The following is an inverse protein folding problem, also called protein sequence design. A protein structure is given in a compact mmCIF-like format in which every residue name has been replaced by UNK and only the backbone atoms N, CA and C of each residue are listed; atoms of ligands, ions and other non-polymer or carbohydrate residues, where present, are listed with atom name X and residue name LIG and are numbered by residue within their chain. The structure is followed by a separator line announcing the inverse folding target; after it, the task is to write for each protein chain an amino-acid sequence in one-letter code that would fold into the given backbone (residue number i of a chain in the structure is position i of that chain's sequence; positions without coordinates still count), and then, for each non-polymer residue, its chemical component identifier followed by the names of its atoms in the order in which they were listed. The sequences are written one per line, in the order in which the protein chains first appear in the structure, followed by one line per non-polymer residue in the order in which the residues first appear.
data_IF_000518085284
#
_entry.id   IF_000518085284
#
_cell.length_a   1.000
_cell.length_b   1.000
_cell.length_c   1.000
_cell.angle_alpha   90.00
_cell.angle_beta   90.00
_cell.angle_gamma   90.00
#
_symmetry.space_group_name_H-M   'P 1'
#
loop_
_entity.id
_entity.type
_entity.pdbx_description
1 polymer ?
#
# COMPACT_ATOMS: atom_id res chain seq x y z
N UNK A 1 28.05 52.67 45.47
CA UNK A 1 26.08 53.57 45.38
C UNK A 1 26.32 52.67 44.36
N UNK A 2 25.13 51.39 44.32
CA UNK A 2 23.84 51.22 44.44
C UNK A 2 23.12 51.98 43.59
N UNK A 3 22.63 51.27 42.56
CA UNK A 3 21.33 51.55 42.25
C UNK A 3 20.70 50.09 41.66
N UNK A 4 19.87 48.97 42.64
CA UNK A 4 18.96 47.85 42.17
C UNK A 4 17.65 48.69 41.66
N UNK A 5 17.54 48.18 40.71
CA UNK A 5 16.20 48.33 39.75
C UNK A 5 15.66 46.94 38.67
N UNK A 6 14.89 45.93 40.21
CA UNK A 6 13.92 45.81 39.33
C UNK A 6 13.45 44.69 38.47
N UNK A 7 13.54 43.24 38.72
CA UNK A 7 12.82 41.93 38.03
C UNK A 7 11.60 42.21 37.09
N UNK A 8 12.13 42.25 35.82
CA UNK A 8 11.06 41.77 34.71
C UNK A 8 10.97 40.39 34.33
N UNK A 9 10.86 39.14 34.95
CA UNK A 9 11.02 37.88 34.39
C UNK A 9 9.91 37.90 33.62
N UNK A 10 9.69 38.17 32.37
CA UNK A 10 8.80 37.78 31.50
C UNK A 10 8.29 36.70 31.27
N UNK A 11 7.37 35.84 31.44
CA UNK A 11 6.81 34.79 31.26
C UNK A 11 6.69 34.84 29.97
N UNK A 12 7.13 34.51 28.76
CA UNK A 12 6.44 34.47 27.36
C UNK A 12 6.37 32.95 27.43
N UNK A 13 4.38 33.10 27.63
CA UNK A 13 4.08 31.88 27.14
C UNK A 13 3.40 31.84 25.69
N UNK A 14 4.92 31.33 24.81
CA UNK A 14 4.85 31.02 23.40
C UNK A 14 3.47 29.86 23.31
N UNK A 15 2.90 30.54 21.85
CA UNK A 15 1.76 29.57 21.52
C UNK A 15 1.95 28.40 22.03
N UNK A 16 1.89 27.52 22.48
CA UNK A 16 2.00 25.99 22.03
C UNK A 16 1.40 25.38 20.78
N UNK A 17 1.87 25.48 20.00
CA UNK A 17 1.52 25.16 18.62
C UNK A 17 1.06 23.63 18.59
N UNK A 18 -0.49 23.30 18.88
CA UNK A 18 -0.69 22.14 18.99
C UNK A 18 -0.38 21.57 17.14
N UNK A 19 0.48 21.15 17.20
CA UNK A 19 0.53 20.05 15.79
C UNK A 19 -0.65 19.27 15.38
N UNK A 20 -1.46 19.66 15.02
CA UNK A 20 -2.33 18.62 14.28
C UNK A 20 -1.75 17.30 14.04
N UNK A 21 -1.89 16.32 14.53
CA UNK A 21 -1.25 15.00 13.85
C UNK A 21 -2.21 14.67 12.26
N UNK A 22 -1.55 15.04 11.55
CA UNK A 22 -2.92 15.25 10.31
C UNK A 22 -1.90 13.45 10.15
N UNK A 23 -2.99 13.02 10.44
CA UNK A 23 -3.03 11.62 10.51
C UNK A 23 -2.89 11.26 8.48
N UNK A 24 -1.36 10.29 8.55
CA UNK A 24 -0.88 9.84 7.66
C UNK A 24 -2.20 9.33 6.39
N UNK A 25 -2.20 9.76 5.22
CA UNK A 25 -3.23 9.04 4.39
C UNK A 25 -3.10 8.18 3.78
N UNK A 26 -2.47 6.82 4.20
CA UNK A 26 -1.90 5.62 3.01
C UNK A 26 -2.97 5.13 1.66
N UNK A 27 -1.86 4.91 0.78
CA UNK A 27 -2.74 4.15 -0.17
C UNK A 27 -2.06 2.88 -0.38
N UNK A 28 -2.47 2.06 -1.64
CA UNK A 28 -1.61 0.85 -1.33
C UNK A 28 -2.97 -0.29 -2.06
N UNK A 29 -2.57 -1.51 -2.59
CA UNK A 29 -3.10 -2.52 -3.31
C UNK A 29 -2.26 -3.23 -3.47
N UNK A 30 -1.94 -4.69 -3.41
CA UNK A 30 -1.58 -5.95 -3.85
C UNK A 30 -1.90 -7.09 -4.71
N UNK A 31 -2.42 -6.83 -6.03
CA UNK A 31 -2.93 -7.88 -6.82
C UNK A 31 -2.15 -9.17 -7.25
N UNK A 32 -1.79 -10.37 -7.11
CA UNK A 32 -1.29 -11.46 -7.59
C UNK A 32 -1.79 -11.23 -9.12
N UNK A 33 -2.68 -12.00 -9.63
CA UNK A 33 -3.01 -11.95 -11.15
C UNK A 33 -4.22 -10.94 -11.08
N UNK A 34 -4.25 -10.62 -12.40
CA UNK A 34 -5.73 -9.98 -12.62
C UNK A 34 -5.18 -9.93 -14.20
N UNK A 35 -6.12 -10.88 -14.62
CA UNK A 35 -6.28 -10.91 -16.52
C UNK A 35 -7.50 -10.54 -17.12
N UNK A 36 -7.65 -10.17 -18.10
CA UNK A 36 -8.82 -9.42 -18.52
C UNK A 36 -8.47 -10.06 -20.32
N UNK A 37 -9.83 -10.82 -20.44
CA UNK A 37 -9.62 -11.38 -21.92
C UNK A 37 -10.68 -10.62 -22.36
N UNK A 38 -9.58 -9.52 -23.77
CA UNK A 38 -10.48 -8.94 -24.88
C UNK A 38 -11.71 -9.50 -25.35
N UNK A 39 -11.90 -10.37 -26.26
CA UNK A 39 -12.65 -11.22 -26.47
C UNK A 39 -14.08 -11.60 -25.71
N UNK A 40 -13.73 -12.00 -24.41
CA UNK A 40 -15.05 -12.67 -23.87
C UNK A 40 -15.50 -11.19 -22.95
N UNK A 41 -14.83 -10.13 -22.56
CA UNK A 41 -14.48 -9.49 -21.45
C UNK A 41 -14.74 -9.84 -19.73
N UNK A 42 -14.41 -11.24 -19.78
CA UNK A 42 -14.00 -11.84 -18.11
C UNK A 42 -12.67 -11.08 -17.81
N UNK A 43 -13.17 -10.65 -16.53
CA UNK A 43 -12.20 -10.73 -15.55
C UNK A 43 -11.69 -11.62 -14.60
N UNK A 44 -10.09 -12.54 -14.29
CA UNK A 44 -10.35 -12.91 -13.42
C UNK A 44 -9.10 -12.26 -12.83
N UNK A 45 -9.24 -12.78 -11.32
CA UNK A 45 -8.50 -12.04 -10.27
C UNK A 45 -7.69 -13.10 -9.60
N UNK A 46 -6.83 -13.50 -9.15
CA UNK A 46 -6.23 -14.72 -8.11
C UNK A 46 -6.23 -14.04 -6.98
N UNK A 47 -5.79 -13.11 -6.56
CA UNK A 47 -6.11 -12.60 -5.17
C UNK A 47 -5.76 -11.15 -5.08
N UNK A 48 -6.26 -10.37 -4.64
CA UNK A 48 -6.21 -9.00 -4.09
C UNK A 48 -6.72 -8.79 -3.36
N UNK A 49 -5.68 -7.90 -2.52
CA UNK A 49 -5.99 -7.14 -1.28
C UNK A 49 -7.18 -6.57 -0.83
N UNK A 50 -7.71 -5.63 -2.05
CA UNK A 50 -8.35 -4.46 -2.30
C UNK A 50 -7.39 -3.37 -2.06
N UNK A 51 -8.40 -2.16 -2.30
CA UNK A 51 -7.56 -0.76 -1.59
C UNK A 51 -7.36 -1.18 -0.57
N UNK A 52 -6.10 -0.51 0.34
CA UNK A 52 -5.88 -0.13 1.72
C UNK A 52 -6.45 1.14 2.50
N UNK A 53 -7.44 0.65 3.10
CA UNK A 53 -8.27 2.12 4.07
C UNK A 53 -7.10 3.22 4.24
N UNK A 54 -7.74 4.54 4.40
CA UNK A 54 -6.55 5.59 4.31
C UNK A 54 -6.51 5.88 5.48
N UNK A 55 -6.90 5.73 6.64
CA UNK A 55 -6.37 5.40 8.17
C UNK A 55 -4.82 4.61 8.11
N UNK A 56 -5.19 3.77 7.57
CA UNK A 56 -3.64 2.76 7.33
C UNK A 56 -4.47 1.28 7.54
N UNK A 57 -3.45 0.22 8.40
CA UNK A 57 -3.70 -0.62 8.88
C UNK A 57 -3.02 -2.12 7.90
N UNK A 58 -3.93 -3.01 7.82
CA UNK A 58 -3.37 -4.34 7.19
C UNK A 58 -4.25 -4.78 6.31
N UNK A 59 -4.26 -5.37 5.22
CA UNK A 59 -4.86 -6.02 3.97
C UNK A 59 -4.07 -7.07 3.73
N UNK A 60 -4.82 -8.27 3.93
CA UNK A 60 -4.09 -9.63 3.03
C UNK A 60 -4.67 -10.41 2.24
N UNK A 61 -5.02 -10.94 1.30
CA UNK A 61 -5.21 -12.02 0.99
C UNK A 61 -4.76 -12.98 -0.21
N UNK A 62 -4.65 -14.22 0.59
CA UNK A 62 -4.12 -15.14 -0.23
C UNK A 62 -4.87 -16.52 -0.69
N UNK A 63 -4.41 -17.12 -1.69
CA UNK A 63 -5.24 -18.31 -2.68
C UNK A 63 -4.16 -19.60 -2.21
N UNK A 64 -4.48 -21.20 -2.15
CA UNK A 64 -3.27 -21.60 -2.28
C UNK A 64 -3.70 -22.64 -3.65
N UNK A 65 -4.64 -22.68 -4.47
CA UNK A 65 -4.44 -22.98 -5.95
C UNK A 65 -5.60 -21.83 -6.57
N UNK A 66 -5.32 -21.49 -7.83
CA UNK A 66 -6.48 -21.70 -8.84
C UNK A 66 -6.37 -22.56 -10.31
N UNK A 67 -7.30 -23.03 -11.06
CA UNK A 67 -7.08 -23.82 -12.39
C UNK A 67 -8.52 -23.47 -12.43
N UNK A 68 -8.36 -22.19 -13.73
CA UNK A 68 -9.06 -21.73 -14.61
C UNK A 68 -8.97 -22.51 -16.12
N UNK A 69 -9.33 -23.10 -16.75
CA UNK A 69 -9.19 -24.37 -17.90
C UNK A 69 -8.42 -23.05 -18.84
N UNK A 70 -8.05 -23.32 -19.81
CA UNK A 70 -7.44 -22.49 -20.54
C UNK A 70 -7.15 -21.49 -20.19
N UNK A 71 -7.01 -20.88 -19.22
CA UNK A 71 -6.64 -19.41 -18.90
C UNK A 71 -5.81 -19.15 -17.95
N UNK A 72 -5.77 -19.70 -16.80
CA UNK A 72 -4.67 -19.63 -15.43
C UNK A 72 -5.03 -20.64 -14.59
N UNK A 73 -3.58 -21.15 -14.28
CA UNK A 73 -3.20 -22.14 -13.56
C UNK A 73 -2.05 -21.44 -12.13
N UNK A 74 -2.10 -21.23 -10.98
CA UNK A 74 -1.26 -20.90 -10.00
C UNK A 74 -1.29 -21.46 -8.82
N UNK A 75 -0.19 -21.39 -8.24
CA UNK A 75 -0.25 -21.83 -6.70
C UNK A 75 0.61 -20.65 -6.02
N UNK A 76 -0.04 -21.14 -4.37
CA UNK A 76 0.46 -20.37 -3.33
C UNK A 76 0.44 -18.94 -3.38
N UNK A 77 -0.63 -18.14 -3.97
CA UNK A 77 -1.23 -16.89 -4.46
C UNK A 77 -1.01 -16.16 -3.31
N UNK A 78 -0.06 -15.25 -2.85
CA UNK A 78 0.14 -14.23 -1.35
C UNK A 78 -0.12 -12.95 -1.76
N UNK A 79 -1.14 -12.07 -1.41
CA UNK A 79 -1.23 -10.60 -1.34
C UNK A 79 -0.71 -9.93 -0.23
N UNK A 80 -0.42 -9.14 0.75
CA UNK A 80 -0.30 -8.09 1.55
C UNK A 80 -0.08 -6.76 1.24
N UNK A 81 -0.55 -6.06 2.02
CA UNK A 81 -0.64 -4.34 1.92
C UNK A 81 -0.96 -4.08 3.24
N UNK A 82 0.28 -3.22 3.93
CA UNK A 82 0.22 -2.16 4.47
C UNK A 82 0.87 -0.73 5.20
N UNK A 83 -0.31 0.16 5.96
CA UNK A 83 -0.05 0.97 6.18
C UNK A 83 0.05 1.87 7.32
N UNK A 84 1.35 2.03 7.78
CA UNK A 84 1.36 2.72 9.51
C UNK A 84 2.87 3.74 9.11
N UNK A 85 2.24 4.86 10.57
CA UNK A 85 3.29 5.66 10.54
C UNK A 85 3.57 6.62 9.21
N UNK A 86 4.88 6.57 8.68
CA UNK A 86 5.18 7.36 7.30
C UNK A 86 5.35 6.81 5.79
N UNK A 87 4.96 5.51 5.74
CA UNK A 87 4.74 4.28 4.91
C UNK A 87 3.87 3.77 4.18
N UNK A 88 3.61 3.24 3.50
CA UNK A 88 2.87 2.09 2.56
C UNK A 88 3.68 1.21 2.06
N UNK A 89 3.51 0.04 2.24
CA UNK A 89 4.11 -1.57 1.64
C UNK A 89 3.09 -2.49 0.89
N UNK A 90 3.21 -2.92 0.08
CA UNK A 90 2.22 -3.26 -1.11
C UNK A 90 3.34 -4.83 -1.38
N UNK A 91 2.68 -6.14 -1.21
CA UNK A 91 3.34 -7.02 -1.79
C UNK A 91 2.37 -8.14 -2.21
N UNK A 92 2.83 -8.73 -3.49
CA UNK A 92 2.06 -9.64 -3.79
C UNK A 92 3.39 -10.84 -4.66
N UNK A 93 2.73 -12.12 -4.68
CA UNK A 93 3.44 -13.40 -4.75
C UNK A 93 2.81 -13.93 -5.31
N UNK A 94 3.79 -15.60 -6.39
CA UNK A 94 2.69 -16.21 -6.82
C UNK A 94 3.91 -17.28 -7.06
N UNK A 95 3.43 -19.16 -7.20
CA UNK A 95 4.29 -19.78 -7.81
C UNK A 95 3.58 -20.59 -8.66
N UNK A 96 4.02 -21.50 -9.50
CA UNK A 96 3.65 -22.16 -10.25
C UNK A 96 2.89 -21.58 -11.39
N UNK A 97 2.83 -20.19 -11.73
CA UNK A 97 1.87 -19.42 -12.72
C UNK A 97 2.24 -20.00 -13.97
N UNK A 98 0.85 -20.51 -14.46
CA UNK A 98 0.91 -20.87 -15.97
C UNK A 98 -0.71 -19.75 -16.59
N UNK A 99 0.24 -18.63 -17.38
CA UNK A 99 -1.09 -17.85 -18.19
C UNK A 99 -1.41 -18.14 -19.40
N UNK A 100 -2.51 -18.09 -20.45
CA UNK A 100 -2.64 -19.12 -21.29
C UNK A 100 -3.40 -17.33 -21.91
N UNK A 101 -2.69 -17.10 -23.48
CA UNK A 101 -3.32 -15.90 -23.75
C UNK A 101 -2.80 -16.13 -25.39
N UNK A 102 -4.65 -15.77 -26.43
CA UNK A 102 -4.03 -16.29 -27.75
C UNK A 102 -3.11 -17.71 -28.15
N UNK A 103 -3.53 -18.49 -28.00
CA UNK A 103 -2.94 -20.00 -27.55
C UNK A 103 -2.25 -20.33 -27.56
N UNK A 104 -1.03 -19.20 -26.91
CA UNK A 104 0.38 -19.11 -26.52
C UNK A 104 0.05 -19.09 -24.33
N UNK A 105 0.97 -20.45 -24.14
CA UNK A 105 1.18 -20.39 -22.72
C UNK A 105 2.46 -19.79 -21.94
N UNK A 106 2.51 -19.14 -21.04
CA UNK A 106 3.34 -18.24 -20.81
C UNK A 106 3.77 -18.49 -19.09
N UNK A 107 4.53 -19.30 -18.32
CA UNK A 107 5.00 -20.00 -17.47
C UNK A 107 5.80 -19.14 -16.76
N UNK A 108 5.71 -19.09 -15.42
CA UNK A 108 6.87 -18.58 -14.05
C UNK A 108 7.07 -19.43 -12.76
N UNK A 109 7.66 -20.24 -12.22
CA UNK A 109 7.87 -20.86 -10.99
C UNK A 109 7.57 -19.81 -10.44
N UNK A 110 7.87 -18.62 -10.00
CA UNK A 110 7.81 -17.68 -9.19
C UNK A 110 7.88 -16.17 -9.44
N UNK A 111 6.85 -15.43 -9.26
CA UNK A 111 6.86 -14.13 -9.27
C UNK A 111 7.16 -13.09 -8.21
N UNK A 112 7.37 -12.51 -7.65
CA UNK A 112 6.96 -11.26 -6.51
C UNK A 112 7.06 -10.12 -6.74
N UNK A 113 5.85 -9.07 -6.65
CA UNK A 113 6.08 -7.76 -6.85
C UNK A 113 6.22 -7.14 -5.32
N UNK A 114 6.92 -5.90 -5.40
CA UNK A 114 6.62 -5.30 -4.27
C UNK A 114 6.76 -3.60 -4.48
N UNK A 115 6.12 -2.69 -3.82
CA UNK A 115 6.09 -1.60 -3.80
C UNK A 115 6.01 -0.80 -2.22
N UNK A 116 6.12 0.43 -2.30
CA UNK A 116 6.18 1.18 -0.95
C UNK A 116 6.68 2.57 -1.57
N UNK A 117 5.10 3.04 -0.69
CA UNK A 117 5.23 5.00 -0.62
C UNK A 117 5.69 5.42 0.93
N UNK A 118 6.47 6.29 0.69
CA UNK A 118 6.97 7.09 2.07
C UNK A 118 6.32 8.78 1.98
N UNK A 119 5.44 8.79 3.06
CA UNK A 119 4.98 10.27 3.59
C UNK A 119 5.65 10.92 4.09
N UNK A 120 6.97 12.01 3.10
CA UNK A 120 7.47 13.10 3.65
C UNK A 120 7.05 14.74 4.00
N UNK A 121 7.95 15.54 4.56
CA UNK A 121 7.34 16.66 4.89
C UNK A 121 6.60 17.70 4.09
N UNK A 122 6.80 16.90 2.63
CA UNK A 122 5.87 18.11 1.75
C UNK A 122 4.79 17.70 0.81
N UNK A 123 4.63 16.34 1.35
CA UNK A 123 3.26 15.80 0.74
C UNK A 123 2.12 16.68 1.77
N UNK A 124 0.95 17.15 0.78
CA UNK A 124 0.24 18.47 1.07
C UNK A 124 -0.91 17.57 1.45
N UNK A 125 -1.91 18.01 2.49
CA UNK A 125 -2.82 17.71 3.45
C UNK A 125 -3.97 17.07 2.41
N UNK A 126 -3.81 17.08 1.10
CA UNK A 126 -4.96 16.40 0.37
C UNK A 126 -4.46 15.20 -0.44
N UNK A 127 -3.15 14.83 -0.61
CA UNK A 127 -2.64 14.00 -1.31
C UNK A 127 -2.18 12.66 -0.83
N UNK A 128 -2.69 11.56 -1.20
CA UNK A 128 -2.54 10.04 -0.29
C UNK A 128 -1.04 9.84 -0.30
N UNK A 129 -0.58 9.11 0.27
CA UNK A 129 0.79 8.65 -0.01
C UNK A 129 0.49 7.52 -0.93
N UNK A 130 1.65 7.54 -2.38
CA UNK A 130 1.24 7.06 -3.64
C UNK A 130 2.69 6.61 -3.64
#
# INVERSE_FOLDING_TARGET
MVVFFLLLAGLSVGPAALRADSGAIFSGQATVVRATLPLTGTTIVVSDTGALPQSGGAREASLLEVNEPNLVTAEVAHASTVGQGDRSRSEASVAALALTAGGNTIGADFLMARATAVCGPGVQLHTPCQ
#
